data_IF_418613861130
#
_entry.id   IF_418613861130
#
_cell.length_a   1.000
_cell.length_b   1.000
_cell.length_c   1.000
_cell.angle_alpha   90.00
_cell.angle_beta   90.00
_cell.angle_gamma   90.00
#
_symmetry.space_group_name_H-M   'P 1'
#
loop_
_entity.id
_entity.type
_entity.pdbx_description
1 polymer ?
#
# COMPACT_ATOMS: atom_id res chain seq x y z
N UNK A 1 -20.63 17.02 6.32
CA UNK A 1 -20.16 15.60 6.47
C UNK A 1 -20.64 14.57 5.85
N UNK A 2 -21.77 14.42 5.00
CA UNK A 2 -22.59 13.48 4.69
C UNK A 2 -21.71 13.69 2.85
N UNK A 3 -21.58 14.51 2.62
CA UNK A 3 -20.98 15.15 0.78
C UNK A 3 -19.49 14.13 1.18
N UNK A 4 -18.70 14.66 1.88
CA UNK A 4 -17.53 14.05 2.05
C UNK A 4 -17.41 12.44 2.33
N UNK A 5 -18.16 11.60 3.02
CA UNK A 5 -18.76 10.40 2.51
C UNK A 5 -19.12 9.31 1.31
N UNK A 6 -19.72 10.29 0.81
CA UNK A 6 -20.65 9.76 -0.63
C UNK A 6 -19.22 9.85 -1.46
N UNK A 7 -18.69 11.18 -1.37
CA UNK A 7 -17.84 11.12 -2.32
C UNK A 7 -16.86 10.02 -2.46
N UNK A 8 -16.03 10.10 -0.49
CA UNK A 8 -15.27 8.91 -0.40
C UNK A 8 -15.50 7.60 -0.72
N UNK A 9 -17.20 7.03 -0.63
CA UNK A 9 -17.69 5.69 -0.88
C UNK A 9 -17.40 5.42 -2.33
N UNK A 10 -17.06 6.39 -2.91
CA UNK A 10 -17.83 6.20 -4.94
C UNK A 10 -16.34 5.81 -5.11
N UNK A 11 -15.73 6.57 -4.97
CA UNK A 11 -13.73 6.34 -4.59
C UNK A 11 -13.21 5.14 -4.66
N UNK A 12 -13.51 5.03 -3.42
CA UNK A 12 -13.02 3.74 -2.79
C UNK A 12 -13.40 2.34 -3.85
N UNK A 13 -14.71 2.54 -4.24
CA UNK A 13 -15.51 1.45 -4.81
C UNK A 13 -14.76 1.42 -6.25
N UNK A 14 -14.30 2.97 -6.93
CA UNK A 14 -13.56 2.84 -8.26
C UNK A 14 -11.96 2.24 -7.77
N UNK A 15 -11.65 2.19 -6.66
CA UNK A 15 -10.01 2.32 -6.71
C UNK A 15 -10.01 0.27 -6.72
N UNK A 16 -11.01 0.04 -5.81
CA UNK A 16 -10.69 -1.43 -5.53
C UNK A 16 -11.37 -1.93 -6.89
N UNK A 17 -12.16 -1.61 -7.82
CA UNK A 17 -12.66 -2.21 -9.27
C UNK A 17 -11.81 -1.63 -10.42
N UNK A 18 -10.14 -0.78 -10.15
CA UNK A 18 -9.63 -0.56 -10.75
C UNK A 18 -8.61 -1.63 -11.52
N UNK A 19 -8.21 -1.68 -12.68
CA UNK A 19 -7.08 -2.30 -12.89
C UNK A 19 -5.39 -1.85 -12.46
N UNK A 20 -5.55 0.12 -12.07
CA UNK A 20 -4.41 0.38 -11.30
C UNK A 20 -4.46 -0.33 -9.91
N UNK A 21 -5.52 -0.51 -9.16
CA UNK A 21 -5.52 -0.79 -7.75
C UNK A 21 -4.32 -2.48 -8.21
N UNK A 22 -5.11 -3.48 -9.42
CA UNK A 22 -4.68 -4.81 -9.19
C UNK A 22 -3.14 -4.60 -9.22
N UNK A 23 -2.59 -4.11 -10.22
CA UNK A 23 -1.24 -3.70 -10.79
C UNK A 23 -0.57 -3.38 -9.41
N UNK A 24 -1.02 -2.09 -8.70
CA UNK A 24 -0.26 -1.67 -7.42
C UNK A 24 -0.42 -3.03 -6.63
N UNK A 25 -1.15 -3.60 -6.12
CA UNK A 25 -1.21 -4.88 -5.26
C UNK A 25 -0.09 -5.80 -5.72
N UNK A 26 -0.53 -6.55 -7.16
CA UNK A 26 0.34 -7.37 -7.90
C UNK A 26 2.19 -7.11 -7.30
N UNK A 27 2.50 -5.65 -7.48
CA UNK A 27 3.66 -4.93 -7.37
C UNK A 27 4.35 -5.24 -6.10
N UNK A 28 3.43 -4.99 -4.89
CA UNK A 28 3.46 -4.54 -3.42
C UNK A 28 3.95 -6.38 -3.23
N UNK A 29 2.87 -7.14 -3.64
CA UNK A 29 2.89 -8.66 -2.94
C UNK A 29 3.51 -9.40 -3.46
N UNK A 30 4.40 -9.22 -4.51
CA UNK A 30 5.49 -9.94 -5.03
C UNK A 30 6.95 -9.26 -4.65
N UNK A 31 7.29 -8.33 -4.50
CA UNK A 31 8.26 -7.64 -4.08
C UNK A 31 8.28 -7.99 -2.58
N UNK A 32 7.15 -7.58 -1.83
CA UNK A 32 6.99 -8.20 -0.41
C UNK A 32 7.51 -9.71 -0.35
N UNK A 33 6.68 -10.60 -0.64
CA UNK A 33 6.69 -11.91 -0.78
C UNK A 33 8.39 -11.96 -0.95
N UNK A 34 8.74 -11.91 -1.94
CA UNK A 34 10.11 -12.02 -2.60
C UNK A 34 11.15 -11.33 -1.60
N UNK A 35 10.84 -10.41 -1.01
CA UNK A 35 11.96 -9.89 0.35
C UNK A 35 12.01 -11.09 1.26
N UNK A 36 10.43 -11.10 1.80
CA UNK A 36 10.29 -12.27 2.93
C UNK A 36 10.85 -13.84 2.69
N UNK A 37 10.87 -14.22 1.30
CA UNK A 37 11.47 -15.34 1.24
C UNK A 37 12.92 -15.52 1.29
N UNK A 38 13.66 -14.35 0.98
CA UNK A 38 15.26 -14.37 1.03
C UNK A 38 15.57 -14.04 2.40
N UNK A 39 14.37 -13.23 3.02
CA UNK A 39 14.50 -12.93 4.92
C UNK A 39 14.76 -14.66 5.35
N UNK A 40 13.86 -14.85 5.10
CA UNK A 40 13.95 -16.35 5.25
C UNK A 40 15.44 -17.08 5.12
N UNK A 41 15.19 -17.08 4.14
CA UNK A 41 16.51 -18.19 4.02
C UNK A 41 18.20 -17.98 4.41
N UNK A 42 18.05 -16.34 4.80
CA UNK A 42 19.19 -15.73 5.46
C UNK A 42 19.20 -15.94 6.94
N UNK A 43 18.11 -15.72 7.73
CA UNK A 43 17.56 -16.42 8.82
C UNK A 43 18.44 -17.87 9.59
N UNK A 44 17.81 -18.69 8.09
CA UNK A 44 18.05 -20.18 8.56
C UNK A 44 19.68 -20.14 8.30
N UNK A 45 19.88 -19.54 7.40
CA UNK A 45 21.81 -19.95 7.08
C UNK A 45 21.99 -19.41 8.69
N UNK A 46 21.72 -18.22 9.20
CA UNK A 46 22.18 -17.45 10.48
C UNK A 46 21.67 -18.36 11.73
N UNK A 47 21.13 -19.47 11.97
CA UNK A 47 20.48 -19.63 12.78
C UNK A 47 21.47 -19.97 14.35
N UNK A 48 23.34 -20.07 14.00
CA UNK A 48 23.02 -20.17 15.66
C UNK A 48 23.66 -19.52 16.38
N UNK A 49 23.33 -17.76 15.68
CA UNK A 49 23.62 -17.23 16.91
C UNK A 49 22.37 -15.47 17.03
N UNK A 50 20.92 -16.28 16.05
CA UNK A 50 19.96 -15.46 15.82
C UNK A 50 19.50 -15.26 17.42
N UNK A 51 18.97 -13.62 18.02
CA UNK A 51 19.08 -13.43 19.46
C UNK A 51 17.13 -13.60 19.43
N UNK A 52 16.75 -13.08 20.58
CA UNK A 52 15.02 -12.77 21.19
C UNK A 52 14.12 -12.31 19.86
N UNK A 53 14.77 -11.13 19.16
CA UNK A 53 13.95 -11.04 18.09
C UNK A 53 14.15 -11.36 16.71
N UNK A 54 13.78 -12.71 16.29
CA UNK A 54 13.82 -13.03 14.95
C UNK A 54 12.59 -12.40 14.10
N UNK A 55 11.68 -12.22 14.90
CA UNK A 55 10.19 -11.50 14.24
C UNK A 55 10.72 -10.17 13.38
N UNK A 56 11.46 -9.55 14.00
CA UNK A 56 12.04 -7.97 13.56
C UNK A 56 13.10 -8.62 12.09
N UNK A 57 13.89 -9.86 12.58
CA UNK A 57 14.91 -9.64 10.83
C UNK A 57 13.88 -9.90 9.90
N UNK A 58 12.96 -10.25 10.04
CA UNK A 58 12.19 -10.73 8.71
C UNK A 58 11.65 -9.35 7.95
N UNK A 59 11.70 -8.18 8.66
CA UNK A 59 11.57 -7.23 8.05
C UNK A 59 12.80 -6.14 7.80
N UNK A 60 13.51 -6.42 8.42
CA UNK A 60 14.74 -5.75 8.04
C UNK A 60 16.25 -6.73 7.40
N UNK A 61 16.24 -8.14 7.52
CA UNK A 61 16.79 -8.87 6.55
C UNK A 61 17.23 -8.46 5.28
N UNK A 62 17.38 -8.22 3.92
CA UNK A 62 18.12 -8.24 3.07
C UNK A 62 19.27 -9.12 2.50
N UNK A 63 18.67 -9.59 1.15
CA UNK A 63 20.05 -10.17 0.45
C UNK A 63 21.00 -8.97 -0.28
N UNK A 64 21.99 -9.79 -1.14
CA UNK A 64 22.86 -9.25 -1.79
C UNK A 64 22.28 -8.85 -3.08
N UNK A 65 21.67 -9.39 -3.33
CA UNK A 65 20.08 -9.13 -4.85
C UNK A 65 19.15 -7.81 -4.20
N UNK A 66 18.39 -8.40 -3.30
CA UNK A 66 16.68 -7.85 -3.32
C UNK A 66 17.05 -7.30 -1.39
N UNK A 67 16.50 -6.01 -1.76
CA UNK A 67 16.83 -5.32 -0.65
C UNK A 67 15.42 -5.43 1.01
N UNK A 68 16.00 -5.17 2.09
CA UNK A 68 15.28 -5.66 2.59
C UNK A 68 14.00 -4.73 2.92
N UNK A 69 12.85 -5.72 3.14
CA UNK A 69 11.30 -5.09 2.90
C UNK A 69 11.12 -3.48 3.22
N UNK A 70 11.54 -3.44 4.82
CA UNK A 70 11.64 -1.81 4.94
C UNK A 70 12.11 -0.94 3.69
N UNK A 71 13.41 -1.08 3.65
CA UNK A 71 14.14 -0.67 2.92
C UNK A 71 13.50 -0.17 1.03
N UNK A 72 12.58 -1.09 0.70
CA UNK A 72 11.71 -0.97 -0.37
C UNK A 72 10.22 -0.57 0.45
N UNK A 73 9.97 -0.83 0.89
CA UNK A 73 8.28 -0.26 1.79
C UNK A 73 9.05 1.66 1.80
N UNK A 74 10.22 1.98 2.69
CA UNK A 74 10.33 3.69 2.38
C UNK A 74 10.97 4.40 1.16
N UNK A 75 11.04 3.32 -0.30
CA UNK A 75 11.08 4.03 -1.16
C UNK A 75 9.95 4.49 -2.13
N UNK A 76 9.02 3.29 -2.01
CA UNK A 76 7.60 2.43 -2.81
C UNK A 76 6.60 4.24 -2.10
N UNK A 77 6.45 3.36 -1.11
CA UNK A 77 5.41 4.71 -0.25
C UNK A 77 5.55 5.81 -0.57
N UNK A 78 6.47 6.82 -0.45
CA UNK A 78 6.71 8.14 -0.95
C UNK A 78 6.03 8.26 -2.62
N UNK A 79 6.51 7.53 -3.69
CA UNK A 79 6.28 7.60 -4.71
C UNK A 79 4.65 7.12 -4.82
N UNK A 80 4.23 6.34 -4.35
CA UNK A 80 2.92 5.45 -4.41
C UNK A 80 1.80 6.89 -3.69
N UNK A 81 2.23 8.01 -2.90
CA UNK A 81 1.67 8.62 -1.86
C UNK A 81 1.36 9.87 -2.97
N UNK A 82 2.83 9.89 -3.54
CA UNK A 82 2.47 11.70 -4.78
C UNK A 82 1.84 10.98 -6.09
N UNK A 83 1.63 9.45 -6.52
CA UNK A 83 1.16 9.33 -7.73
C UNK A 83 -0.31 9.67 -7.30
N UNK A 84 -1.01 8.94 -6.20
CA UNK A 84 -1.81 9.29 -5.58
C UNK A 84 -2.74 10.52 -5.48
N UNK A 85 -1.95 11.28 -4.93
CA UNK A 85 -2.12 12.88 -4.37
C UNK A 85 -1.95 13.04 -5.96
N UNK A 86 -1.51 13.51 -7.06
CA UNK A 86 -1.23 13.82 -8.10
C UNK A 86 -3.12 12.97 -8.71
N UNK A 87 -3.27 12.05 -8.64
CA UNK A 87 -4.59 11.40 -9.12
C UNK A 87 -5.83 12.40 -8.64
N UNK A 88 -6.06 12.02 -6.99
CA UNK A 88 -6.69 13.03 -6.50
C UNK A 88 -6.72 14.77 -6.78
N UNK A 89 -6.15 14.58 -7.79
CA UNK A 89 -6.03 16.74 -8.11
C UNK A 89 -6.44 16.10 -9.47
N UNK A 90 -6.26 15.64 -10.48
CA UNK A 90 -6.07 15.64 -11.42
C UNK A 90 -6.55 14.48 -12.49
N UNK A 91 -7.62 13.26 -12.09
CA UNK A 91 -8.40 12.03 -12.41
C UNK A 91 -9.20 12.71 -13.14
N UNK A 92 -10.27 13.43 -12.29
CA UNK A 92 -11.86 14.25 -12.88
C UNK A 92 -11.18 15.11 -14.10
N UNK A 93 -10.22 15.59 -14.16
CA UNK A 93 -9.59 16.73 -15.56
C UNK A 93 -9.15 15.43 -16.77
N UNK A 94 -8.40 14.29 -16.12
CA UNK A 94 -8.40 13.27 -17.10
C UNK A 94 -9.87 12.28 -17.79
N UNK A 95 -10.62 12.33 -16.73
CA UNK A 95 -12.01 11.66 -17.02
C UNK A 95 -12.47 12.67 -17.79
N UNK A 96 -12.86 13.86 -18.10
CA UNK A 96 -13.49 14.75 -18.79
C UNK A 96 -14.39 14.95 -17.80
N UNK A 97 -15.04 14.54 -16.62
CA UNK A 97 -15.80 14.54 -15.56
C UNK A 97 -15.63 15.76 -14.75
N UNK A 98 -15.20 16.88 -14.94
CA UNK A 98 -14.53 18.30 -13.82
C UNK A 98 -15.69 18.65 -14.31
N UNK A 99 -16.22 19.02 -15.54
CA UNK A 99 -17.50 19.61 -15.55
C UNK A 99 -19.08 19.71 -14.45
N UNK A 100 -18.85 18.04 -15.03
CA UNK A 100 -19.98 17.51 -14.38
C UNK A 100 -20.27 17.30 -12.95
N UNK A 101 -19.21 17.46 -12.46
CA UNK A 101 -19.07 17.26 -10.66
C UNK A 101 -18.68 18.90 -10.43
N UNK A 102 -18.49 19.77 -10.71
CA UNK A 102 -18.84 21.38 -10.48
C UNK A 102 -19.96 21.90 -10.93
N UNK A 103 -21.21 21.27 -11.76
CA UNK A 103 -22.30 21.66 -12.00
C UNK A 103 -22.90 20.72 -10.97
N UNK A 104 -22.47 20.13 -9.85
CA UNK A 104 -23.19 19.56 -8.93
C UNK A 104 -23.44 20.38 -7.33
N UNK A 105 -24.48 21.12 -6.87
CA UNK A 105 -24.06 21.60 -5.04
C UNK A 105 -23.54 20.76 -4.37
N UNK A 106 -21.88 20.98 -4.19
CA UNK A 106 -20.90 20.37 -3.97
C UNK A 106 -19.77 20.84 -3.61
N UNK A 107 -19.22 21.49 -2.59
CA UNK A 107 -18.08 21.73 -2.38
C UNK A 107 -16.75 21.63 -2.43
N UNK A 108 -16.22 22.15 -3.24
CA UNK A 108 -14.78 21.89 -3.91
C UNK A 108 -14.26 21.19 -2.85
N UNK A 109 -13.98 21.55 -1.54
CA UNK A 109 -12.78 21.08 -0.71
C UNK A 109 -13.76 19.70 0.19
N UNK A 110 -15.13 19.31 -0.04
CA UNK A 110 -15.75 18.35 0.05
C UNK A 110 -14.73 16.78 -1.14
N UNK A 111 -14.56 17.40 -2.18
CA UNK A 111 -14.25 16.74 -3.25
C UNK A 111 -12.94 16.31 -3.28
N UNK A 112 -12.07 17.10 -2.74
CA UNK A 112 -10.86 16.83 -2.21
C UNK A 112 -10.32 16.33 -1.49
N UNK A 113 -10.76 16.59 -0.38
CA UNK A 113 -10.84 15.64 0.99
C UNK A 113 -11.46 14.31 0.89
N UNK A 114 -12.85 14.10 -0.15
CA UNK A 114 -12.99 12.80 0.03
C UNK A 114 -12.37 11.66 -1.00
N UNK A 115 -11.38 12.54 -2.43
CA UNK A 115 -10.50 11.61 -2.89
C UNK A 115 -9.18 11.18 -2.06
N UNK A 116 -9.35 12.72 -1.67
CA UNK A 116 -7.66 11.95 -0.73
C UNK A 116 -7.80 11.11 0.33
N UNK A 117 -8.89 10.98 1.05
CA UNK A 117 -8.94 9.81 2.33
C UNK A 117 -9.78 8.64 1.35
N UNK A 118 -10.20 8.04 0.41
CA UNK A 118 -10.29 7.33 -0.21
C UNK A 118 -9.06 6.63 -0.70
N UNK A 119 -7.94 7.47 -1.40
CA UNK A 119 -6.68 7.34 -1.99
C UNK A 119 -5.65 6.75 -0.47
N UNK A 120 -5.88 7.72 0.39
CA UNK A 120 -5.03 6.99 1.71
C UNK A 120 -5.59 5.94 1.88
N UNK A 121 -7.03 5.56 2.51
CA UNK A 121 -7.56 4.11 2.98
C UNK A 121 -7.17 3.03 2.01
N UNK A 122 -6.84 3.25 0.62
CA UNK A 122 -6.59 1.93 -0.18
C UNK A 122 -5.01 2.06 0.27
N UNK A 123 -4.30 2.95 0.35
CA UNK A 123 -2.99 2.45 0.31
C UNK A 123 -2.65 1.81 1.54
N UNK A 124 -3.20 2.40 2.71
CA UNK A 124 -3.30 1.58 4.30
C UNK A 124 -3.56 0.99 4.63
N UNK A 125 -4.85 0.11 3.15
CA UNK A 125 -5.48 -1.03 3.34
C UNK A 125 -4.33 -2.48 2.50
N UNK A 126 -3.47 -1.61 1.50
CA UNK A 126 -2.60 -2.70 0.80
C UNK A 126 -1.58 -2.89 1.87
N UNK A 127 -0.82 -1.58 2.05
CA UNK A 127 0.70 -1.51 3.24
C UNK A 127 0.22 -2.88 4.37
N UNK A 128 -0.95 -2.47 5.21
CA UNK A 128 -1.79 -3.39 6.34
C UNK A 128 -1.86 -4.69 5.55
N UNK A 129 -2.46 -4.82 4.63
CA UNK A 129 -2.32 -6.61 3.99
C UNK A 129 -1.10 -7.18 4.09
N UNK A 130 -0.60 -6.54 3.23
CA UNK A 130 1.25 -6.96 3.02
C UNK A 130 1.90 -7.24 4.13
N UNK A 131 1.80 -6.37 5.19
CA UNK A 131 2.47 -6.73 6.64
C UNK A 131 1.94 -7.54 7.58
N UNK A 132 0.41 -7.99 7.88
CA UNK A 132 0.03 -9.03 8.14
C UNK A 132 0.32 -10.40 7.26
N UNK A 133 0.10 -10.30 6.21
CA UNK A 133 0.79 -11.64 5.33
C UNK A 133 2.21 -11.98 5.48
N UNK A 134 3.18 -11.06 5.47
CA UNK A 134 4.16 -11.48 6.20
C UNK A 134 4.82 -11.80 7.07
N UNK A 135 3.85 -10.81 8.15
CA UNK A 135 3.81 -11.26 9.67
C UNK A 135 3.08 -12.85 10.46
N UNK A 136 2.47 -13.00 9.13
CA UNK A 136 1.79 -14.34 9.50
C UNK A 136 2.71 -15.81 8.79
N UNK A 137 3.28 -15.17 7.79
CA UNK A 137 4.08 -16.14 7.40
C UNK A 137 5.29 -16.42 8.05
N UNK A 138 5.76 -15.15 8.79
CA UNK A 138 6.69 -14.91 9.68
C UNK A 138 6.74 -16.01 11.05
N UNK A 139 5.37 -15.89 11.54
CA UNK A 139 5.33 -16.72 12.65
C UNK A 139 5.07 -18.27 12.63
N UNK A 140 4.78 -18.99 11.47
CA UNK A 140 4.18 -19.90 11.32
C UNK A 140 5.47 -20.49 10.87
N UNK A 141 6.81 -20.00 10.28
CA UNK A 141 7.74 -20.27 9.68
C UNK A 141 9.12 -20.51 10.92
N UNK A 142 9.13 -19.22 12.05
CA UNK A 142 10.25 -19.43 12.48
C UNK A 142 9.41 -20.23 14.03
N UNK A 143 7.84 -20.62 14.03
CA UNK A 143 7.64 -21.37 15.03
C UNK A 143 7.15 -20.72 16.35
N UNK A 144 6.81 -19.29 16.48
CA UNK A 144 6.52 -18.52 17.85
C UNK A 144 5.32 -19.03 18.15
#
# INVERSE_FOLDING_TARGET
MRSILTIYRKELSNHFSSNKFLVLLALIYIAGLSSTYVALQNIRESASGLSKHVFLYLFTTGGDVLPSFITFISFFIPIIGIIFGFDAINSEKNSGNLSRLLSQPIYRDSVINGKFLAGITTLSIIIASIVFIISGIGLFSIGV
#
